data_IF_239788898672
#
_entry.id   IF_239788898672
#
_cell.length_a   1.000
_cell.length_b   1.000
_cell.length_c   1.000
_cell.angle_alpha   90.00
_cell.angle_beta   90.00
_cell.angle_gamma   90.00
#
_symmetry.space_group_name_H-M   'P 1'
#
loop_
_entity.id
_entity.type
_entity.pdbx_description
1 polymer ?
#
# COMPACT_ATOMS: atom_id res chain seq x y z
N UNK A 1 -24.62 18.83 51.40
CA UNK A 1 -23.39 18.30 51.52
C UNK A 1 -23.55 17.24 50.77
N UNK A 2 -22.75 17.41 49.52
CA UNK A 2 -22.48 16.10 48.72
C UNK A 2 -21.64 14.68 49.39
N UNK A 3 -22.38 13.33 49.96
CA UNK A 3 -21.26 12.18 50.45
C UNK A 3 -20.85 11.76 49.60
N UNK A 4 -19.30 11.85 49.73
CA UNK A 4 -18.37 11.26 48.29
C UNK A 4 -18.43 9.96 48.53
N UNK A 5 -19.29 8.85 48.67
CA UNK A 5 -20.15 7.47 48.48
C UNK A 5 -20.49 8.01 46.78
N UNK A 6 -21.25 9.38 46.50
CA UNK A 6 -22.20 9.53 45.84
C UNK A 6 -21.44 10.23 44.57
N UNK A 7 -20.06 10.38 44.42
CA UNK A 7 -19.16 10.27 43.31
C UNK A 7 -18.67 9.79 42.50
N UNK A 8 -19.23 10.14 41.33
CA UNK A 8 -18.40 9.27 39.96
C UNK A 8 -17.32 9.87 39.09
N UNK A 9 -16.50 9.12 39.24
CA UNK A 9 -15.04 10.05 38.54
C UNK A 9 -15.09 9.27 36.86
N UNK A 10 -15.72 9.64 35.84
CA UNK A 10 -15.22 9.13 34.77
C UNK A 10 -14.06 9.72 33.82
N UNK A 11 -13.32 9.57 32.77
CA UNK A 11 -12.48 10.01 32.05
C UNK A 11 -13.45 10.24 30.45
N UNK A 12 -12.94 11.15 29.80
CA UNK A 12 -12.67 11.57 28.56
C UNK A 12 -11.76 11.83 27.89
N UNK A 13 -10.18 12.05 28.15
CA UNK A 13 -9.73 12.34 27.91
C UNK A 13 -9.28 12.97 26.17
N UNK A 14 -8.50 12.26 25.22
CA UNK A 14 -8.44 12.39 24.18
C UNK A 14 -9.74 11.73 23.35
N UNK A 15 -10.72 10.90 24.20
CA UNK A 15 -11.44 10.31 23.23
C UNK A 15 -12.81 11.43 23.35
N UNK A 16 -12.54 12.47 23.71
CA UNK A 16 -13.74 13.42 23.63
C UNK A 16 -13.21 14.38 22.06
N UNK A 17 -12.41 14.33 21.62
CA UNK A 17 -11.98 14.58 20.16
C UNK A 17 -12.27 13.95 19.18
N UNK A 18 -11.79 12.67 19.63
CA UNK A 18 -12.44 11.09 18.91
C UNK A 18 -14.01 11.46 18.37
N UNK A 19 -14.64 11.14 19.69
CA UNK A 19 -16.04 11.06 19.72
C UNK A 19 -16.78 12.25 18.80
N UNK A 20 -16.22 13.70 19.19
CA UNK A 20 -16.78 15.22 18.37
C UNK A 20 -16.36 14.72 17.25
N UNK A 21 -15.13 14.32 16.62
CA UNK A 21 -14.94 14.24 15.37
C UNK A 21 -16.12 12.92 14.88
N UNK A 22 -16.10 11.84 15.44
CA UNK A 22 -17.47 10.92 15.01
C UNK A 22 -19.03 11.44 14.78
N UNK A 23 -19.07 12.16 15.81
CA UNK A 23 -20.34 13.18 15.73
C UNK A 23 -20.40 13.98 14.50
N UNK A 24 -19.37 14.80 14.50
CA UNK A 24 -19.28 15.90 13.32
C UNK A 24 -19.66 15.32 11.96
N UNK A 25 -19.14 14.03 11.71
CA UNK A 25 -19.43 13.27 10.40
C UNK A 25 -20.82 12.11 10.23
N UNK A 26 -21.18 12.30 11.68
CA UNK A 26 -22.46 11.64 11.33
C UNK A 26 -22.33 10.00 11.10
N UNK A 27 -21.08 9.58 12.12
CA UNK A 27 -20.89 8.29 12.02
C UNK A 27 -22.52 7.17 12.49
N UNK A 28 -22.74 7.24 13.37
CA UNK A 28 -23.82 6.81 14.11
C UNK A 28 -25.10 7.39 13.66
N UNK A 29 -25.74 7.89 12.70
CA UNK A 29 -26.48 8.17 12.31
C UNK A 29 -26.61 6.92 10.86
N UNK A 30 -25.60 7.62 10.31
CA UNK A 30 -25.16 6.64 8.37
C UNK A 30 -25.41 5.26 9.04
N UNK A 31 -24.84 4.91 10.06
CA UNK A 31 -24.69 3.26 10.66
C UNK A 31 -25.83 2.57 10.71
N UNK A 32 -26.78 3.36 11.77
CA UNK A 32 -27.90 3.27 11.66
C UNK A 32 -28.95 2.89 11.12
N UNK A 33 -28.94 4.00 9.89
CA UNK A 33 -29.53 3.71 8.44
C UNK A 33 -29.29 2.60 7.48
N UNK A 34 -28.29 2.51 7.62
CA UNK A 34 -27.65 1.39 6.75
C UNK A 34 -28.19 0.11 7.21
N UNK A 35 -27.88 -0.33 8.91
CA UNK A 35 -27.81 -1.55 9.48
C UNK A 35 -29.55 -1.81 10.02
N UNK A 36 -30.30 -0.67 10.53
CA UNK A 36 -31.34 -0.77 10.79
C UNK A 36 -31.39 -0.55 12.31
N UNK A 37 -32.60 -0.47 13.41
CA UNK A 37 -32.76 -0.35 14.68
C UNK A 37 -34.03 -1.51 14.79
N UNK A 38 -33.41 -2.02 15.99
CA UNK A 38 -34.48 -2.62 16.55
C UNK A 38 -35.25 -1.95 18.05
N UNK A 39 -36.57 -2.43 18.27
CA UNK A 39 -37.22 -1.44 19.10
C UNK A 39 -36.20 -1.36 21.01
N UNK A 40 -36.05 -2.88 21.04
CA UNK A 40 -36.21 -3.52 22.41
C UNK A 40 -34.14 -2.91 22.18
N UNK A 41 -33.42 -2.56 21.56
CA UNK A 41 -31.79 -2.35 21.63
C UNK A 41 -31.57 -1.21 22.21
N UNK A 42 -30.59 -1.76 23.30
CA UNK A 42 -30.57 -0.68 24.51
C UNK A 42 -29.26 0.04 24.36
N UNK A 43 -28.51 -0.17 22.99
CA UNK A 43 -27.38 0.27 22.14
C UNK A 43 -27.82 0.17 21.12
N UNK A 44 -27.54 1.17 19.80
CA UNK A 44 -27.97 0.99 18.14
C UNK A 44 -26.57 0.35 17.70
N UNK A 45 -26.49 0.26 16.61
CA UNK A 45 -25.63 -0.15 16.11
C UNK A 45 -24.11 0.63 15.80
N UNK A 46 -24.82 1.84 15.24
CA UNK A 46 -23.74 3.15 15.22
C UNK A 46 -23.47 3.65 16.79
N UNK A 47 -23.81 3.48 17.88
CA UNK A 47 -23.40 3.83 18.80
C UNK A 47 -22.20 2.67 19.14
N UNK A 48 -22.51 1.49 18.58
CA UNK A 48 -21.43 0.25 18.77
C UNK A 48 -19.92 0.82 18.14
N UNK A 49 -20.79 1.01 16.78
CA UNK A 49 -19.35 1.16 15.86
C UNK A 49 -18.51 2.68 16.35
N UNK A 50 -18.92 3.92 17.09
CA UNK A 50 -18.40 4.65 17.85
C UNK A 50 -17.76 4.06 19.36
N UNK A 51 -18.86 2.91 19.78
CA UNK A 51 -17.59 2.68 20.58
C UNK A 51 -16.32 1.77 20.23
N UNK A 52 -16.56 1.15 19.57
CA UNK A 52 -15.23 0.57 18.55
C UNK A 52 -13.89 1.37 18.55
N UNK A 53 -14.20 2.37 17.73
CA UNK A 53 -13.44 3.24 17.50
C UNK A 53 -12.89 4.23 18.53
N UNK A 54 -13.50 4.28 19.62
CA UNK A 54 -12.96 5.01 20.57
C UNK A 54 -12.20 4.03 21.40
N UNK A 55 -12.60 2.33 21.49
CA UNK A 55 -11.71 1.43 22.09
C UNK A 55 -10.50 1.43 21.21
N UNK A 56 -10.70 0.84 19.59
CA UNK A 56 -9.35 1.00 19.23
C UNK A 56 -8.68 2.11 18.95
N UNK A 57 -8.82 3.57 19.44
CA UNK A 57 -7.91 4.54 19.34
C UNK A 57 -7.68 5.21 20.75
N UNK A 58 -7.61 4.43 21.48
CA UNK A 58 -7.97 4.15 23.06
C UNK A 58 -6.20 4.23 23.80
N UNK A 59 -5.47 3.70 22.27
CA UNK A 59 -4.32 3.13 22.35
C UNK A 59 -3.89 1.51 23.52
N UNK A 60 -5.43 1.30 24.07
CA UNK A 60 -5.61 -0.10 24.87
C UNK A 60 -6.10 -1.05 23.36
N UNK A 61 -5.51 -1.90 23.05
CA UNK A 61 -6.43 -3.03 22.52
C UNK A 61 -6.82 -3.71 23.35
N UNK A 62 -7.66 -4.28 23.85
CA UNK A 62 -8.48 -5.07 24.52
C UNK A 62 -9.52 -6.17 24.02
N UNK A 63 -9.04 -7.43 23.97
CA UNK A 63 -10.02 -8.71 23.29
C UNK A 63 -11.63 -7.97 23.60
N UNK A 64 -12.43 -8.78 22.66
CA UNK A 64 -14.21 -8.13 22.64
C UNK A 64 -14.61 -8.57 24.06
N UNK A 65 -14.10 -9.82 24.44
CA UNK A 65 -15.14 -9.98 26.29
C UNK A 65 -14.40 -9.09 27.22
N UNK A 66 -13.43 -8.32 26.58
CA UNK A 66 -12.74 -7.74 27.82
C UNK A 66 -13.56 -6.07 27.93
N UNK A 67 -14.60 -5.62 26.14
CA UNK A 67 -14.65 -4.56 26.14
C UNK A 67 -15.54 -3.78 26.85
N UNK A 68 -16.37 -4.41 27.57
CA UNK A 68 -17.26 -3.85 28.75
C UNK A 68 -16.49 -3.09 29.70
N UNK A 69 -15.18 -3.51 30.45
CA UNK A 69 -14.45 -3.82 31.68
C UNK A 69 -13.61 -2.16 30.92
N UNK A 70 -13.21 -1.99 29.67
CA UNK A 70 -12.50 -1.00 28.80
C UNK A 70 -13.14 0.79 29.17
N UNK A 71 -14.59 0.56 28.99
CA UNK A 71 -15.63 1.20 29.46
C UNK A 71 -16.02 1.59 30.58
N UNK A 72 -15.65 0.76 31.87
CA UNK A 72 -16.04 1.32 33.32
C UNK A 72 -15.93 2.48 33.53
N UNK A 73 -14.60 3.09 33.26
CA UNK A 73 -13.78 4.14 34.17
C UNK A 73 -13.86 5.55 33.10
N UNK A 74 -14.79 5.63 32.11
CA UNK A 74 -15.19 5.89 30.70
C UNK A 74 -16.44 6.64 30.50
N UNK A 75 -16.33 8.10 30.17
CA UNK A 75 -17.47 8.76 30.29
C UNK A 75 -18.75 8.41 29.38
N UNK A 76 -18.96 7.11 29.26
CA UNK A 76 -19.87 6.21 27.73
C UNK A 76 -20.98 7.30 27.91
N UNK A 77 -21.85 7.97 28.61
CA UNK A 77 -23.23 8.95 27.97
C UNK A 77 -22.53 10.27 28.11
N UNK A 78 -20.99 10.99 27.89
CA UNK A 78 -21.01 11.89 27.36
C UNK A 78 -20.79 11.47 25.72
N UNK A 79 -19.70 10.26 25.70
CA UNK A 79 -19.09 9.79 24.33
C UNK A 79 -19.50 9.15 23.41
N UNK A 80 -20.67 8.28 23.69
CA UNK A 80 -21.64 7.70 22.96
C UNK A 80 -22.78 7.97 23.00
N UNK A 81 -23.56 7.85 23.98
CA UNK A 81 -24.69 8.90 24.62
C UNK A 81 -25.36 8.48 25.57
N UNK A 82 -26.68 9.09 25.36
CA UNK A 82 -27.74 9.21 26.54
C UNK A 82 -27.91 7.56 26.93
N UNK A 83 -27.78 7.62 28.29
CA UNK A 83 -28.12 5.83 28.89
C UNK A 83 -27.67 4.73 28.62
N UNK A 84 -26.28 5.26 27.74
CA UNK A 84 -25.13 3.84 27.33
C UNK A 84 -24.64 3.55 28.61
N UNK A 85 -24.39 2.20 28.99
CA UNK A 85 -23.88 1.83 29.63
C UNK A 85 -22.66 0.54 29.69
N UNK A 86 -21.37 0.53 30.20
CA UNK A 86 -20.16 -0.15 30.02
C UNK A 86 -20.99 -2.09 29.83
N UNK A 87 -22.20 -2.76 30.43
CA UNK A 87 -22.75 -3.76 30.17
C UNK A 87 -23.28 -3.89 29.13
N UNK A 88 -23.50 -2.70 28.10
CA UNK A 88 -24.56 -2.75 27.01
C UNK A 88 -23.74 -2.82 26.11
N UNK A 89 -22.19 -2.74 25.73
CA UNK A 89 -20.90 -3.27 25.14
C UNK A 89 -20.71 -4.34 25.38
N UNK A 90 -20.72 -5.35 25.34
CA UNK A 90 -20.50 -6.90 25.52
C UNK A 90 -20.73 -7.43 24.13
N UNK A 91 -19.11 -8.30 24.08
CA UNK A 91 -19.52 -9.36 22.73
C UNK A 91 -19.97 -9.72 21.90
N UNK A 92 -21.17 -10.07 22.37
CA UNK A 92 -22.58 -10.62 21.75
C UNK A 92 -23.56 -9.39 21.22
N UNK A 93 -23.19 -8.12 21.42
CA UNK A 93 -24.34 -6.82 20.54
C UNK A 93 -22.56 -6.69 19.57
N UNK A 94 -20.84 -6.57 19.88
CA UNK A 94 -20.17 -6.28 19.58
C UNK A 94 -20.39 -7.24 18.22
N UNK A 95 -20.27 -8.73 18.01
CA UNK A 95 -20.41 -9.55 17.42
C UNK A 95 -21.72 -9.32 16.18
N UNK A 96 -22.38 -9.21 16.62
CA UNK A 96 -23.95 -9.32 15.90
C UNK A 96 -24.05 -8.03 14.79
N UNK A 97 -23.00 -6.65 15.66
CA UNK A 97 -22.97 -5.71 14.83
C UNK A 97 -21.85 -6.05 13.79
N UNK A 98 -20.70 -6.47 14.01
CA UNK A 98 -19.94 -7.01 12.99
C UNK A 98 -20.65 -7.66 11.32
N UNK A 99 -21.12 -8.93 12.05
CA UNK A 99 -21.87 -9.29 11.34
C UNK A 99 -22.39 -8.81 10.22
N UNK A 100 -23.66 -7.77 11.13
CA UNK A 100 -24.18 -6.66 10.09
C UNK A 100 -23.52 -6.17 9.04
N UNK A 101 -22.19 -5.43 9.47
CA UNK A 101 -21.38 -4.73 8.77
C UNK A 101 -20.70 -5.46 7.59
N UNK A 102 -20.48 -6.73 7.95
CA UNK A 102 -19.96 -7.81 6.72
C UNK A 102 -21.12 -8.09 5.89
N UNK A 103 -22.34 -8.72 6.20
CA UNK A 103 -23.57 -8.56 5.78
C UNK A 103 -23.99 -7.21 4.50
N UNK A 104 -23.43 -6.28 4.95
CA UNK A 104 -24.31 -5.03 4.61
C UNK A 104 -23.01 -4.25 3.28
N UNK A 105 -21.78 -4.94 3.48
CA UNK A 105 -20.28 -4.60 2.75
C UNK A 105 -19.73 -3.71 3.24
N UNK A 106 -18.28 -3.87 3.98
CA UNK A 106 -17.52 -2.65 4.76
C UNK A 106 -16.97 -2.19 3.33
N UNK A 107 -16.75 -1.80 2.25
CA UNK A 107 -16.87 -1.10 1.00
C UNK A 107 -17.71 0.03 0.88
N UNK A 108 -19.44 -0.61 0.85
CA UNK A 108 -20.67 0.24 0.83
C UNK A 108 -20.60 1.26 2.25
N UNK A 109 -20.66 0.30 3.37
CA UNK A 109 -20.52 1.55 4.54
C UNK A 109 -19.58 2.34 4.30
N UNK A 110 -18.01 2.23 4.56
CA UNK A 110 -17.10 2.91 4.43
C UNK A 110 -16.88 4.25 3.27
N UNK A 111 -17.72 3.63 2.11
CA UNK A 111 -18.07 4.78 1.22
C UNK A 111 -19.32 5.55 1.47
N UNK A 112 -20.35 5.49 2.01
CA UNK A 112 -21.40 6.07 2.89
C UNK A 112 -20.70 6.87 3.79
N UNK A 113 -20.43 6.94 4.88
CA UNK A 113 -19.17 8.00 5.67
C UNK A 113 -18.63 8.54 5.09
N UNK A 114 -17.81 8.11 3.84
CA UNK A 114 -16.17 8.77 2.95
C UNK A 114 -17.22 9.73 2.33
N UNK A 115 -18.14 9.39 1.63
CA UNK A 115 -19.23 10.59 1.02
C UNK A 115 -19.84 11.94 1.72
N UNK A 116 -20.32 11.92 2.66
CA UNK A 116 -21.02 12.23 3.80
C UNK A 116 -19.97 13.48 4.58
N UNK A 117 -18.63 12.48 5.05
CA UNK A 117 -17.37 13.55 5.34
C UNK A 117 -16.54 14.41 4.21
N UNK A 118 -17.01 13.93 2.86
CA UNK A 118 -16.64 14.99 1.67
C UNK A 118 -17.64 16.16 1.65
N UNK A 119 -19.07 15.99 1.78
CA UNK A 119 -20.15 16.89 1.92
C UNK A 119 -19.50 17.73 3.34
N UNK A 120 -19.68 17.18 4.39
CA UNK A 120 -19.49 18.54 5.51
C UNK A 120 -18.05 18.87 5.56
N UNK A 121 -16.69 18.81 4.97
CA UNK A 121 -15.73 19.38 5.07
C UNK A 121 -15.62 19.71 3.68
N UNK A 122 -16.25 19.93 2.47
CA UNK A 122 -16.27 19.96 1.00
C UNK A 122 -14.88 20.07 0.48
N UNK A 123 -14.46 18.39 0.65
CA UNK A 123 -13.45 17.76 0.38
C UNK A 123 -13.60 17.79 -1.20
N UNK A 124 -12.30 18.79 -1.72
CA UNK A 124 -11.94 18.36 -3.47
C UNK A 124 -11.52 17.13 -4.15
N UNK A 125 -12.66 16.13 -4.38
CA UNK A 125 -12.36 14.93 -5.31
C UNK A 125 -11.93 14.92 -6.67
N UNK A 126 -11.45 16.15 -7.30
CA UNK A 126 -10.63 16.53 -8.48
C UNK A 126 -10.08 15.68 -8.74
N UNK A 127 -8.76 15.04 -8.15
CA UNK A 127 -7.88 13.67 -8.01
C UNK A 127 -8.05 13.19 -6.91
N UNK A 128 -8.06 11.91 -7.33
CA UNK A 128 -7.53 10.67 -6.45
C UNK A 128 -6.49 9.78 -6.64
N UNK A 129 -5.76 9.75 -5.21
CA UNK A 129 -4.38 8.51 -5.06
C UNK A 129 -4.91 7.05 -5.18
N UNK A 130 -5.04 6.18 -5.71
CA UNK A 130 -4.61 4.98 -5.43
C UNK A 130 -3.52 4.41 -5.34
N UNK A 131 -3.62 3.56 -4.01
CA UNK A 131 -2.83 3.01 -3.37
C UNK A 131 -3.02 1.13 -2.81
N UNK A 132 -2.13 0.86 -2.75
CA UNK A 132 -2.36 -0.69 -1.89
C UNK A 132 -1.34 -0.98 -0.84
N UNK A 133 -1.63 -1.63 0.59
CA UNK A 133 -0.73 -1.75 1.28
C UNK A 133 -1.15 -3.38 1.73
N UNK A 134 -0.20 -4.03 2.53
CA UNK A 134 -0.88 -5.80 3.07
C UNK A 134 -0.41 -5.64 4.14
N UNK A 135 -1.25 -6.49 4.99
CA UNK A 135 -1.33 -6.30 6.43
C UNK A 135 -0.60 -7.58 6.80
N UNK A 136 0.15 -7.59 7.48
CA UNK A 136 0.60 -9.53 7.90
C UNK A 136 0.24 -9.84 9.33
N UNK A 137 -0.83 -11.44 9.15
CA UNK A 137 -1.02 -11.73 10.55
C UNK A 137 -0.60 -12.91 10.76
N UNK A 138 -0.53 -13.22 12.37
CA UNK A 138 0.17 -14.42 12.89
C UNK A 138 -1.43 -15.36 12.89
N UNK A 139 -0.83 -16.44 12.49
CA UNK A 139 -1.86 -17.82 12.81
C UNK A 139 -2.33 -18.65 11.77
N UNK A 140 -3.27 -19.68 11.90
CA UNK A 140 -3.54 -21.09 10.73
C UNK A 140 -4.98 -20.69 10.32
N UNK A 141 -5.74 -19.66 10.15
CA UNK A 141 -6.66 -19.08 9.73
C UNK A 141 -7.23 -20.27 8.77
N UNK A 142 -7.30 -21.04 8.95
CA UNK A 142 -7.87 -22.56 8.32
C UNK A 142 -9.66 -22.74 8.11
N UNK A 143 -10.06 -21.91 8.64
CA UNK A 143 -11.58 -21.72 8.80
C UNK A 143 -12.05 -21.03 7.87
N UNK A 144 -12.94 -21.68 6.80
CA UNK A 144 -13.44 -20.84 5.70
C UNK A 144 -14.57 -20.85 6.50
N UNK A 145 -15.65 -19.68 6.59
CA UNK A 145 -17.10 -19.54 6.99
C UNK A 145 -18.02 -19.77 6.00
N UNK A 146 -18.85 -20.40 6.62
CA UNK A 146 -19.89 -21.08 5.64
C UNK A 146 -20.84 -20.01 5.14
N UNK A 147 -21.31 -20.19 4.36
CA UNK A 147 -22.34 -19.10 2.83
C UNK A 147 -23.34 -18.98 3.37
N UNK A 148 -24.08 -17.55 3.87
CA UNK A 148 -25.11 -17.79 4.19
C UNK A 148 -26.38 -17.38 3.71
N UNK A 149 -27.07 -17.63 3.14
CA UNK A 149 -28.70 -17.20 1.99
C UNK A 149 -29.46 -16.36 2.99
N UNK A 150 -29.65 -15.44 2.50
CA UNK A 150 -30.30 -14.49 3.55
C UNK A 150 -32.04 -14.51 2.42
N UNK A 151 -33.21 -14.54 2.74
CA UNK A 151 -34.33 -14.54 2.07
C UNK A 151 -35.04 -13.49 2.85
N UNK A 152 -34.61 -12.22 1.70
CA UNK A 152 -35.01 -11.29 1.97
C UNK A 152 -36.59 -11.29 2.02
N UNK A 153 -37.28 -11.19 2.99
CA UNK A 153 -38.97 -10.59 3.00
C UNK A 153 -39.02 -9.51 3.25
N UNK A 154 -39.82 -9.20 1.86
CA UNK A 154 -40.36 -7.17 1.27
C UNK A 154 -41.11 -7.12 2.65
N UNK A 155 -41.19 -6.38 2.92
CA UNK A 155 -42.32 -5.69 3.86
C UNK A 155 -43.47 -5.41 2.83
N UNK A 156 -44.75 -5.96 2.88
CA UNK A 156 -46.00 -6.59 2.43
C UNK A 156 -46.58 -5.14 1.42
N UNK A 157 -46.36 -5.25 -0.12
CA UNK A 157 -46.58 -3.67 -0.02
C UNK A 157 -46.59 -3.16 -1.91
N UNK A 158 -45.83 -4.11 -2.56
CA UNK A 158 -45.68 -4.12 -3.73
C UNK A 158 -45.68 -5.54 -4.73
N UNK A 159 -47.16 -5.80 -5.11
CA UNK A 159 -47.19 -7.00 -5.82
C UNK A 159 -45.94 -6.96 -7.67
N UNK A 160 -45.42 -7.16 -7.40
CA UNK A 160 -44.29 -7.68 -8.51
C UNK A 160 -42.82 -8.60 -7.74
N UNK A 161 -42.97 -9.98 -8.60
CA UNK A 161 -42.61 -11.16 -8.51
C UNK A 161 -40.45 -10.73 -8.55
N UNK A 162 -40.40 -11.06 -7.36
CA UNK A 162 -38.57 -12.28 -7.66
C UNK A 162 -38.37 -12.14 -5.68
N UNK A 163 -37.98 -13.62 -5.70
CA UNK A 163 -37.62 -13.68 -3.85
C UNK A 163 -35.98 -13.57 -4.66
N UNK A 164 -35.38 -12.29 -4.33
CA UNK A 164 -33.84 -12.28 -4.53
C UNK A 164 -33.19 -12.69 -2.85
N UNK A 165 -33.00 -13.91 -3.42
CA UNK A 165 -31.51 -15.07 -2.44
C UNK A 165 -30.44 -13.86 -2.59
N UNK A 166 -30.11 -13.28 -1.73
CA UNK A 166 -29.07 -12.79 -1.49
C UNK A 166 -28.02 -13.46 -0.93
N UNK A 167 -26.89 -13.99 -1.12
CA UNK A 167 -25.55 -14.92 -0.58
C UNK A 167 -24.63 -13.49 -0.09
N UNK A 168 -24.56 -14.17 1.46
CA UNK A 168 -23.39 -13.45 2.36
C UNK A 168 -22.42 -13.04 1.23
N UNK A 169 -21.52 -11.82 1.32
CA UNK A 169 -20.58 -11.46 1.04
C UNK A 169 -19.16 -12.40 1.40
N UNK A 170 -18.32 -12.93 0.28
CA UNK A 170 -17.35 -13.84 0.46
C UNK A 170 -15.86 -13.07 1.27
N UNK A 171 -15.58 -14.20 2.58
CA UNK A 171 -15.02 -13.41 3.17
C UNK A 171 -13.53 -13.45 2.59
N UNK A 172 -12.53 -12.59 2.78
CA UNK A 172 -11.61 -12.85 2.24
C UNK A 172 -10.41 -13.52 2.93
N UNK A 173 -9.30 -14.02 2.23
CA UNK A 173 -8.37 -15.92 2.57
C UNK A 173 -6.91 -14.89 3.15
N UNK A 174 -7.09 -14.72 4.13
CA UNK A 174 -5.58 -14.58 4.66
C UNK A 174 -4.26 -15.78 4.14
N UNK A 175 -3.87 -14.90 3.14
CA UNK A 175 -2.46 -16.36 2.28
C UNK A 175 -1.37 -15.85 2.70
N UNK A 176 -0.42 -15.87 1.99
CA UNK A 176 0.70 -15.72 1.63
C UNK A 176 0.74 -14.88 0.16
N UNK A 177 1.48 -14.54 0.07
CA UNK A 177 1.94 -12.96 -1.61
C UNK A 177 3.09 -12.53 -1.13
N UNK A 178 2.97 -11.49 -2.19
CA UNK A 178 4.42 -10.68 -2.38
C UNK A 178 4.56 -9.82 -0.47
N UNK A 179 5.69 -9.95 0.06
CA UNK A 179 5.93 -9.31 1.06
C UNK A 179 6.48 -7.78 0.78
N UNK A 180 5.99 -6.69 0.92
CA UNK A 180 6.56 -5.31 0.97
C UNK A 180 7.32 -5.23 2.17
N UNK A 181 6.98 -5.67 3.41
CA UNK A 181 7.86 -5.79 4.11
C UNK A 181 9.15 -6.89 4.46
N UNK A 182 9.34 -7.64 3.56
CA UNK A 182 10.22 -8.60 3.79
C UNK A 182 9.80 -10.14 5.11
N UNK A 183 8.94 -10.14 5.25
CA UNK A 183 8.36 -11.04 5.42
C UNK A 183 7.54 -12.46 5.01
N UNK A 184 7.65 -12.73 4.20
CA UNK A 184 7.20 -13.49 3.59
C UNK A 184 6.49 -15.14 4.13
N UNK A 185 7.14 -15.58 5.46
CA UNK A 185 7.36 -16.03 6.23
C UNK A 185 5.48 -16.10 6.70
N UNK A 186 4.72 -15.22 6.26
CA UNK A 186 3.45 -14.33 7.27
C UNK A 186 3.03 -14.58 6.56
N UNK A 187 1.11 -15.02 6.85
CA UNK A 187 0.07 -14.73 6.01
C UNK A 187 -0.44 -13.21 6.19
N UNK A 188 -1.20 -12.53 4.64
CA UNK A 188 -1.48 -11.28 4.89
C UNK A 188 -2.82 -11.18 4.08
N UNK A 189 -3.44 -10.12 3.89
CA UNK A 189 -4.45 -9.29 3.51
C UNK A 189 -3.64 -8.00 2.89
N UNK A 190 -4.27 -7.51 1.93
CA UNK A 190 -4.66 -6.42 0.93
C UNK A 190 -5.21 -5.39 1.07
N UNK A 191 -5.07 -4.37 1.67
CA UNK A 191 -6.34 -3.24 1.53
C UNK A 191 -5.43 -2.19 0.19
N UNK A 192 -6.71 -2.23 -0.76
CA UNK A 192 -6.62 -0.97 -1.28
C UNK A 192 -7.57 -0.21 -1.16
N UNK A 193 -7.13 0.96 -1.52
CA UNK A 193 -7.25 2.51 -1.14
C UNK A 193 -7.18 3.48 -1.65
N UNK A 194 -8.36 4.45 -2.44
CA UNK A 194 -8.57 5.52 -3.09
C UNK A 194 -8.57 6.99 -1.78
N UNK A 195 -7.74 7.74 -2.06
CA UNK A 195 -7.70 8.52 -0.77
C UNK A 195 -7.77 10.22 -1.89
N UNK A 196 -8.69 11.05 -1.57
CA UNK A 196 -9.21 12.41 -1.98
C UNK A 196 -7.25 12.86 -2.02
N UNK A 197 -6.65 14.12 -3.28
CA UNK A 197 -5.80 14.55 -3.52
C UNK A 197 -5.68 15.99 -2.11
N UNK A 198 -7.11 16.19 -2.25
CA UNK A 198 -7.42 17.39 -0.86
C UNK A 198 -7.62 16.56 0.59
N UNK A 199 -6.30 17.03 1.27
CA UNK A 199 -6.37 16.47 2.58
C UNK A 199 -5.90 14.82 2.59
N UNK A 200 -6.11 14.31 1.68
CA UNK A 200 -4.87 12.34 1.48
C UNK A 200 -6.38 11.86 1.68
N UNK A 201 -7.78 12.22 2.41
CA UNK A 201 -8.91 11.59 2.99
C UNK A 201 -9.44 10.40 2.49
N UNK A 202 -9.23 9.50 3.16
CA UNK A 202 -9.97 8.12 2.37
C UNK A 202 -11.49 8.11 1.98
N UNK A 203 -11.42 7.95 0.66
CA UNK A 203 -12.52 8.19 -0.23
C UNK A 203 -13.14 6.59 -0.42
N UNK A 204 -12.45 5.88 -0.25
CA UNK A 204 -12.85 4.11 -0.65
C UNK A 204 -12.14 3.01 -0.37
N UNK A 205 -12.25 2.23 0.34
CA UNK A 205 -11.37 1.06 0.89
C UNK A 205 -12.04 -0.55 0.21
N UNK A 206 -10.94 -1.53 0.21
CA UNK A 206 -11.61 -2.53 -0.59
C UNK A 206 -10.42 -3.53 0.02
N UNK A 207 -11.13 -4.55 0.85
CA UNK A 207 -10.07 -5.87 1.71
C UNK A 207 -10.02 -6.78 0.62
N UNK A 208 -9.52 -7.18 0.31
CA UNK A 208 -8.66 -8.38 -0.88
C UNK A 208 -7.90 -9.52 -0.29
N UNK A 209 -7.92 -10.42 -0.72
CA UNK A 209 -6.96 -11.39 -0.82
C UNK A 209 -5.36 -11.47 -0.10
N UNK A 210 -4.45 -12.34 0.70
CA UNK A 210 -3.54 -11.96 0.59
C UNK A 210 -2.82 -12.08 -1.03
N UNK A 211 -2.96 -12.91 -2.03
CA UNK A 211 -2.09 -12.83 -3.40
C UNK A 211 -2.58 -11.98 -4.35
N UNK A 212 -3.58 -11.05 -3.93
CA UNK A 212 -3.55 -10.46 -4.88
C UNK A 212 -2.77 -9.41 -5.23
N UNK A 213 -2.55 -9.40 -7.06
CA UNK A 213 -1.36 -8.19 -7.53
C UNK A 213 -2.22 -7.09 -8.02
N UNK A 214 -1.65 -6.03 -7.95
CA UNK A 214 -1.98 -4.52 -7.99
C UNK A 214 -2.42 -4.07 -9.62
N UNK A 215 -1.21 -4.90 -10.21
CA UNK A 215 -0.83 -4.65 -11.68
C UNK A 215 -2.22 -5.00 -12.53
N UNK A 216 -2.61 -6.48 -11.85
CA UNK A 216 -4.16 -6.64 -12.54
C UNK A 216 -5.25 -6.22 -11.96
N UNK A 217 -5.53 -5.19 -10.70
CA UNK A 217 -6.75 -4.71 -10.07
C UNK A 217 -6.93 -3.03 -10.06
N UNK A 218 -5.80 -2.62 -10.08
CA UNK A 218 -5.91 -1.06 -10.13
C UNK A 218 -6.65 -0.57 -10.97
N UNK A 219 -6.79 -0.84 -12.21
CA UNK A 219 -7.66 -0.92 -13.92
C UNK A 219 -9.28 -0.59 -13.37
N UNK A 220 -9.21 -1.75 -12.70
CA UNK A 220 -10.59 -2.69 -12.46
C UNK A 220 -11.11 -1.54 -11.11
N UNK A 221 -10.71 -1.10 -9.87
CA UNK A 221 -10.93 -0.14 -8.72
C UNK A 221 -11.38 1.02 -9.78
N UNK A 222 -10.26 1.57 -10.45
CA UNK A 222 -10.28 2.65 -10.81
C UNK A 222 -11.72 3.16 -11.40
N UNK A 223 -11.95 2.40 -12.20
CA UNK A 223 -13.29 2.09 -13.17
C UNK A 223 -14.51 1.65 -12.07
N UNK A 224 -14.38 1.14 -11.04
CA UNK A 224 -15.26 0.74 -9.80
C UNK A 224 -15.37 2.09 -9.16
N UNK A 225 -14.75 2.72 -8.45
CA UNK A 225 -14.54 4.23 -7.97
C UNK A 225 -15.35 4.87 -8.52
N UNK A 226 -14.70 5.31 -10.09
CA UNK A 226 -15.37 6.64 -10.65
C UNK A 226 -17.04 6.04 -10.71
N UNK A 227 -17.22 5.25 -10.96
CA UNK A 227 -18.74 4.51 -11.47
C UNK A 227 -19.98 4.81 -10.19
N UNK A 228 -19.20 4.41 -8.80
CA UNK A 228 -19.82 4.30 -7.83
C UNK A 228 -19.87 5.63 -7.48
N UNK A 229 -19.14 6.61 -7.42
CA UNK A 229 -19.49 8.15 -7.01
C UNK A 229 -19.68 8.83 -7.44
N UNK A 230 -19.81 8.53 -9.51
CA UNK A 230 -20.22 9.78 -10.24
C UNK A 230 -19.56 11.02 -10.67
N UNK A 231 -18.13 10.85 -10.30
CA UNK A 231 -16.80 12.03 -10.10
C UNK A 231 -16.17 11.82 -10.97
N UNK A 232 -15.74 13.02 -11.78
CA UNK A 232 -14.81 13.02 -13.04
C UNK A 232 -13.75 13.13 -12.28
N UNK A 233 -12.50 12.09 -11.61
CA UNK A 233 -11.41 12.34 -11.06
C UNK A 233 -10.35 12.30 -11.95
N UNK A 234 -9.39 12.68 -11.95
CA UNK A 234 -7.73 12.42 -12.11
C UNK A 234 -7.62 11.28 -11.23
N UNK A 235 -7.27 9.95 -11.30
CA UNK A 235 -7.13 8.98 -10.65
C UNK A 235 -5.42 9.14 -11.05
N UNK A 236 -5.05 8.79 -9.54
CA UNK A 236 -3.54 9.05 -9.60
C UNK A 236 -2.55 7.93 -8.69
N UNK A 237 -1.83 6.96 -10.07
CA UNK A 237 -1.32 5.63 -9.05
C UNK A 237 0.29 6.04 -9.59
N UNK A 238 0.83 4.82 -8.81
CA UNK A 238 2.10 4.35 -8.88
C UNK A 238 2.14 3.33 -10.32
N UNK A 239 2.97 3.24 -10.62
CA UNK A 239 4.26 1.89 -12.28
C UNK A 239 3.06 1.19 -12.20
N UNK A 240 2.34 0.48 -10.92
CA UNK A 240 1.99 -0.89 -11.43
C UNK A 240 0.66 -1.05 -12.21
N UNK A 241 -0.49 0.33 -11.61
CA UNK A 241 -1.16 1.26 -12.61
C UNK A 241 -0.60 0.82 -14.01
N UNK A 242 0.53 0.69 -14.59
CA UNK A 242 0.79 1.05 -15.91
C UNK A 242 0.48 -0.30 -17.08
N UNK A 243 -0.09 -0.58 -17.15
CA UNK A 243 -0.24 -2.27 -17.51
C UNK A 243 -0.94 -2.05 -18.88
N UNK A 244 -1.19 -2.84 -19.91
CA UNK A 244 -2.18 -2.72 -21.50
C UNK A 244 -3.08 -2.72 -21.43
N UNK A 245 -3.70 -4.08 -20.17
CA UNK A 245 -4.71 -4.18 -19.72
C UNK A 245 -5.45 -3.53 -18.99
N UNK A 246 -5.42 -2.65 -17.87
CA UNK A 246 -6.03 -1.51 -17.21
C UNK A 246 -6.16 -0.26 -17.84
N UNK A 247 -5.11 0.16 -19.09
CA UNK A 247 -5.09 1.21 -19.48
C UNK A 247 -6.40 1.06 -20.46
N UNK A 248 -6.37 0.05 -20.99
CA UNK A 248 -7.83 -0.45 -22.08
C UNK A 248 -8.97 -0.59 -20.75
N UNK A 249 -8.84 -0.55 -19.85
CA UNK A 249 -10.06 -0.64 -18.52
C UNK A 249 -10.30 0.74 -18.67
N UNK A 250 -8.94 1.59 -18.11
CA UNK A 250 -9.55 2.93 -18.12
C UNK A 250 -9.68 3.89 -19.09
N UNK A 251 -9.86 3.92 -20.24
CA UNK A 251 -10.11 4.27 -21.73
C UNK A 251 -11.07 5.64 -21.77
N UNK A 252 -12.15 5.70 -20.80
CA UNK A 252 -13.12 6.66 -20.54
C UNK A 252 -12.74 7.18 -19.63
N UNK A 253 -11.46 7.41 -18.55
CA UNK A 253 -11.40 7.69 -16.93
C UNK A 253 -9.87 8.57 -17.58
N UNK A 254 -9.71 9.75 -16.57
CA UNK A 254 -8.53 10.64 -16.51
C UNK A 254 -7.43 9.60 -15.26
N UNK A 255 -6.24 9.18 -15.92
CA UNK A 255 -5.72 8.79 -15.11
C UNK A 255 -3.89 9.37 -15.28
N UNK A 256 -2.93 9.23 -14.19
CA UNK A 256 -1.93 9.85 -14.19
C UNK A 256 -0.52 8.66 -13.52
N UNK A 257 0.12 8.11 -14.13
CA UNK A 257 1.34 6.68 -13.65
C UNK A 257 2.11 7.51 -14.07
N UNK A 258 3.29 6.51 -13.31
CA UNK A 258 4.71 6.51 -13.68
C UNK A 258 4.95 5.40 -14.80
N UNK A 259 5.12 5.75 -15.76
CA UNK A 259 5.48 4.65 -17.21
C UNK A 259 6.76 3.65 -16.37
N UNK A 260 6.80 2.74 -16.60
CA UNK A 260 7.78 1.67 -16.20
C UNK A 260 8.91 1.58 -17.06
N UNK A 261 10.22 1.94 -16.49
CA UNK A 261 11.14 1.89 -17.65
C UNK A 261 11.80 0.50 -18.00
N UNK A 262 10.57 -0.46 -17.52
CA UNK A 262 11.13 -2.29 -18.24
C UNK A 262 10.38 -1.95 -19.78
N UNK A 263 9.63 -1.03 -20.11
CA UNK A 263 9.35 -0.73 -21.27
C UNK A 263 10.24 -0.45 -22.63
N UNK A 264 10.16 -1.05 -23.44
CA UNK A 264 11.76 -0.45 -24.06
C UNK A 264 11.49 0.94 -24.61
N UNK A 265 10.52 1.30 -25.37
CA UNK A 265 9.86 2.36 -25.45
C UNK A 265 10.52 3.31 -24.81
N UNK A 266 10.03 3.31 -23.47
CA UNK A 266 10.43 4.58 -22.40
C UNK A 266 11.56 4.10 -21.95
N UNK A 267 12.27 2.93 -21.73
CA UNK A 267 13.65 3.33 -21.88
C UNK A 267 14.88 3.99 -22.83
N UNK A 268 14.23 3.55 -24.34
CA UNK A 268 14.76 4.42 -25.50
C UNK A 268 14.54 5.92 -25.03
N UNK A 269 13.17 6.21 -25.17
CA UNK A 269 13.59 7.99 -24.88
C UNK A 269 13.78 8.58 -23.48
N UNK A 270 14.29 7.77 -23.06
CA UNK A 270 14.79 8.28 -21.31
C UNK A 270 16.39 8.36 -22.14
N UNK A 271 16.99 8.16 -22.70
CA UNK A 271 18.66 7.30 -23.39
C UNK A 271 18.54 8.41 -24.62
N UNK A 272 17.60 8.43 -25.21
CA UNK A 272 18.06 9.18 -26.76
C UNK A 272 17.37 10.90 -26.91
N UNK A 273 16.67 11.10 -25.66
CA UNK A 273 16.29 12.25 -25.76
C UNK A 273 17.38 13.73 -25.43
N UNK A 274 17.77 14.65 -26.24
CA UNK A 274 18.70 15.83 -26.40
C UNK A 274 18.18 16.71 -25.62
N UNK A 275 18.97 17.73 -24.52
CA UNK A 275 18.68 18.72 -23.80
C UNK A 275 18.05 19.73 -24.76
N UNK A 276 18.25 19.80 -25.64
CA UNK A 276 17.14 20.82 -26.47
C UNK A 276 15.96 20.62 -26.73
N UNK A 277 15.41 19.15 -26.18
CA UNK A 277 14.07 18.98 -26.23
C UNK A 277 13.38 19.25 -24.88
N UNK A 278 13.93 19.70 -24.01
CA UNK A 278 13.83 19.92 -22.75
C UNK A 278 13.06 21.46 -22.93
N UNK A 279 12.13 21.42 -22.13
CA UNK A 279 11.38 23.26 -22.01
C UNK A 279 11.30 23.20 -19.88
N UNK A 280 11.51 24.29 -19.63
CA UNK A 280 11.67 24.79 -18.06
C UNK A 280 10.12 24.63 -17.75
N UNK A 281 9.82 23.75 -16.47
CA UNK A 281 8.52 24.08 -16.31
C UNK A 281 8.94 25.32 -15.40
N UNK A 282 7.59 25.74 -14.90
CA UNK A 282 7.31 27.09 -14.08
C UNK A 282 8.01 26.10 -12.49
N UNK A 283 7.99 24.83 -12.20
CA UNK A 283 8.77 24.77 -10.89
C UNK A 283 10.52 25.19 -10.83
N UNK A 284 10.86 25.81 -10.58
CA UNK A 284 12.32 25.79 -10.55
C UNK A 284 12.89 24.58 -10.10
N UNK A 285 14.08 24.27 -11.11
CA UNK A 285 15.02 22.77 -10.93
C UNK A 285 14.57 21.62 -11.75
N UNK A 286 13.56 21.80 -12.30
CA UNK A 286 12.47 20.80 -13.02
C UNK A 286 12.49 21.34 -14.83
N UNK A 287 12.53 20.31 -15.61
CA UNK A 287 12.86 20.61 -17.12
C UNK A 287 11.57 19.05 -17.72
N UNK A 288 10.95 20.00 -18.87
CA UNK A 288 10.13 18.62 -19.17
C UNK A 288 9.95 18.25 -20.48
N UNK A 289 10.23 16.88 -21.21
CA UNK A 289 9.88 17.02 -22.78
C UNK A 289 8.37 15.72 -22.85
N UNK A 290 7.61 16.46 -24.21
CA UNK A 290 6.35 15.70 -23.78
C UNK A 290 6.61 15.14 -25.26
N UNK A 291 6.18 14.15 -25.45
CA UNK A 291 5.88 13.10 -26.33
C UNK A 291 4.71 11.99 -26.85
N UNK A 292 3.86 12.10 -27.79
CA UNK A 292 2.85 11.68 -27.88
C UNK A 292 3.03 10.00 -28.08
N UNK A 293 2.96 9.10 -28.10
CA UNK A 293 2.86 7.66 -27.72
C UNK A 293 1.77 6.92 -27.79
N UNK A 294 1.36 6.18 -28.66
CA UNK A 294 0.65 4.95 -28.52
C UNK A 294 0.80 3.62 -27.60
N UNK A 295 0.46 3.52 -26.58
CA UNK A 295 0.48 1.87 -25.81
C UNK A 295 -0.79 1.35 -25.63
N UNK A 296 -0.94 0.10 -25.91
CA UNK A 296 -2.14 -0.71 -25.52
C UNK A 296 -3.23 0.16 -26.50
N UNK A 297 -2.98 -0.18 -27.52
CA UNK A 297 -4.18 0.56 -28.41
C UNK A 297 -4.91 1.96 -27.87
N UNK A 298 -4.15 2.71 -27.45
CA UNK A 298 -4.81 4.05 -26.84
C UNK A 298 -3.26 4.99 -26.53
N UNK A 299 -3.61 6.13 -27.37
CA UNK A 299 -2.91 6.92 -27.51
C UNK A 299 -3.14 8.05 -26.03
N UNK A 300 -1.59 8.14 -26.08
CA UNK A 300 -1.53 9.06 -24.30
C UNK A 300 -0.26 9.92 -25.17
N UNK A 301 -0.20 10.98 -23.38
CA UNK A 301 0.81 11.57 -23.55
C UNK A 301 2.33 11.37 -22.59
N UNK A 302 3.21 11.29 -23.19
CA UNK A 302 4.29 10.40 -22.02
C UNK A 302 4.98 11.82 -21.80
N UNK A 303 5.09 12.21 -20.19
CA UNK A 303 6.28 13.73 -19.82
C UNK A 303 7.44 12.52 -19.70
N UNK A 304 8.15 13.45 -19.87
CA UNK A 304 9.87 12.95 -19.67
C UNK A 304 10.06 14.29 -18.72
N UNK A 305 10.35 14.06 -17.45
CA UNK A 305 10.53 14.81 -16.27
C UNK A 305 12.21 14.51 -15.71
N UNK A 306 12.35 16.08 -16.19
CA UNK A 306 14.38 16.33 -15.79
C UNK A 306 13.88 16.65 -14.27
N UNK A 307 15.01 16.38 -13.56
CA UNK A 307 14.76 16.98 -11.75
C UNK A 307 16.36 17.18 -11.36
N UNK A 308 16.91 18.51 -11.64
CA UNK A 308 17.99 18.93 -11.27
C UNK A 308 18.75 18.27 -9.86
N UNK A 309 18.17 18.13 -8.76
CA UNK A 309 18.33 17.72 -7.66
C UNK A 309 18.56 16.24 -7.44
N UNK A 310 17.75 15.58 -8.21
CA UNK A 310 18.15 13.76 -8.37
C UNK A 310 18.66 13.41 -9.40
N UNK A 311 19.04 14.52 -10.24
CA UNK A 311 20.97 14.43 -10.88
C UNK A 311 21.73 14.36 -10.27
N UNK A 312 21.48 15.55 -9.41
CA UNK A 312 23.14 15.38 -8.64
C UNK A 312 23.15 14.68 -7.55
N UNK A 313 22.03 14.40 -6.98
CA UNK A 313 21.96 12.66 -5.78
C UNK A 313 22.12 11.60 -6.66
N UNK A 314 21.84 11.30 -7.56
CA UNK A 314 22.20 10.16 -8.27
C UNK A 314 23.44 10.18 -9.08
N UNK A 315 24.34 11.36 -9.20
CA UNK A 315 25.93 11.38 -9.37
C UNK A 315 26.60 10.93 -8.04
N UNK A 316 26.46 11.62 -7.42
CA UNK A 316 26.78 11.23 -5.67
C UNK A 316 26.87 10.03 -5.42
N UNK A 317 25.71 9.34 -5.73
CA UNK A 317 25.10 7.41 -5.50
C UNK A 317 26.07 7.42 -6.09
N UNK A 318 26.61 7.40 -7.25
CA UNK A 318 26.77 6.86 -8.80
C UNK A 318 28.39 6.98 -8.61
N UNK A 319 29.41 7.71 -7.88
CA UNK A 319 30.77 8.54 -7.39
C UNK A 319 31.14 7.69 -6.50
N UNK A 320 30.17 7.09 -5.19
CA UNK A 320 30.17 6.01 -4.23
C UNK A 320 30.31 4.42 -4.84
N UNK A 321 29.44 4.36 -5.50
CA UNK A 321 29.67 3.04 -5.97
C UNK A 321 30.97 2.87 -6.60
N UNK A 322 31.19 3.76 -7.77
CA UNK A 322 32.65 3.45 -8.70
C UNK A 322 34.03 3.34 -7.50
N UNK A 323 33.53 4.55 -6.38
CA UNK A 323 34.45 4.41 -5.42
C UNK A 323 34.89 2.88 -4.45
N UNK A 324 33.72 2.46 -4.28
CA UNK A 324 32.94 1.32 -3.16
C UNK A 324 33.96 0.20 -4.37
N UNK A 325 33.21 0.43 -5.72
CA UNK A 325 33.92 -0.71 -6.74
C UNK A 325 35.44 -0.86 -7.02
N UNK A 326 36.14 0.13 -7.17
CA UNK A 326 37.32 0.44 -7.27
C UNK A 326 38.24 -0.54 -5.15
N UNK A 327 38.03 -0.54 -4.58
CA UNK A 327 38.14 -0.79 -3.30
C UNK A 327 38.20 -2.75 -3.06
N UNK A 328 37.10 -3.03 -4.05
CA UNK A 328 36.64 -4.58 -4.34
C UNK A 328 37.64 -4.73 -5.67
N UNK A 329 37.59 -4.21 -6.49
CA UNK A 329 38.55 -4.35 -7.79
C UNK A 329 39.83 -4.71 -7.29
N UNK A 330 40.62 -3.95 -6.30
CA UNK A 330 41.92 -3.79 -6.19
C UNK A 330 42.28 -5.00 -4.87
N UNK A 331 41.04 -5.27 -4.07
CA UNK A 331 41.34 -6.36 -3.33
C UNK A 331 41.35 -8.29 -3.71
N UNK A 332 40.49 -7.93 -5.66
CA UNK A 332 40.17 -9.12 -6.17
C UNK A 332 41.50 -8.95 -6.73
N UNK A 333 42.18 -7.89 -7.38
CA UNK A 333 43.38 -7.98 -8.13
C UNK A 333 44.57 -8.48 -7.44
N UNK A 334 44.73 -8.21 -6.15
CA UNK A 334 45.93 -8.72 -5.13
C UNK A 334 45.67 -9.94 -4.37
N UNK A 335 44.74 -10.32 -5.07
CA UNK A 335 44.29 -11.58 -4.68
C UNK A 335 44.79 -12.87 -5.97
N UNK A 336 44.17 -11.89 -7.02
CA UNK A 336 45.25 -12.47 -8.66
C UNK A 336 46.38 -12.17 -8.65
N UNK A 337 47.37 -11.53 -8.08
CA UNK A 337 48.22 -11.37 -8.45
C UNK A 337 49.64 -12.29 -7.75
N UNK A 338 48.91 -13.40 -6.66
CA UNK A 338 49.08 -14.21 -5.64
C UNK A 338 49.54 -15.15 -6.16
N UNK A 339 48.00 -15.51 -7.30
CA UNK A 339 47.98 -16.60 -8.01
C UNK A 339 49.20 -16.68 -8.62
N UNK A 340 49.88 -18.33 -8.71
CA UNK A 340 51.01 -18.37 -9.48
C UNK A 340 50.55 -19.53 -10.83
N UNK A 341 51.00 -18.77 -12.28
CA UNK A 341 50.52 -19.41 -13.17
C UNK A 341 51.95 -20.04 -13.94
N UNK A 342 51.74 -21.41 -14.80
CA UNK A 342 52.59 -22.31 -15.08
C UNK A 342 53.40 -21.61 -16.54
N UNK A 343 52.55 -20.55 -17.07
CA UNK A 343 53.03 -19.92 -18.42
C UNK A 343 52.81 -17.91 -18.08
N UNK A 344 53.36 -17.28 -19.07
CA UNK A 344 52.83 -15.62 -18.69
C UNK A 344 51.45 -15.22 -19.55
N UNK A 345 51.11 -16.77 -20.86
CA UNK A 345 50.05 -16.60 -21.49
C UNK A 345 48.80 -17.09 -20.73
N UNK A 346 48.77 -17.56 -19.68
CA UNK A 346 47.64 -18.24 -18.54
C UNK A 346 47.73 -17.17 -17.95
N UNK A 347 48.45 -16.52 -17.39
CA UNK A 347 48.06 -15.57 -16.55
C UNK A 347 47.68 -14.36 -17.24
N UNK A 348 48.17 -13.85 -18.57
CA UNK A 348 47.05 -13.12 -19.15
C UNK A 348 45.97 -12.80 -19.54
N UNK A 349 45.81 -14.23 -19.89
CA UNK A 349 44.69 -14.75 -20.07
C UNK A 349 43.48 -14.52 -18.73
N UNK A 350 43.97 -15.40 -17.68
CA UNK A 350 42.81 -14.78 -16.37
C UNK A 350 42.53 -13.09 -16.01
N UNK A 351 43.63 -12.44 -16.01
CA UNK A 351 44.03 -10.88 -15.72
C UNK A 351 42.53 -10.51 -17.11
N UNK A 352 42.58 -10.93 -18.06
CA UNK A 352 41.85 -10.24 -19.04
C UNK A 352 40.65 -10.91 -19.22
N UNK A 353 40.01 -12.00 -18.26
CA UNK A 353 38.93 -12.67 -17.90
C UNK A 353 38.12 -12.05 -17.17
N UNK A 354 39.01 -11.55 -15.74
CA UNK A 354 38.81 -10.98 -14.50
C UNK A 354 38.19 -9.31 -14.97
N UNK A 355 39.22 -8.98 -15.52
CA UNK A 355 38.67 -7.40 -15.92
C UNK A 355 37.49 -7.09 -16.44
N UNK A 356 36.91 -8.35 -17.35
CA UNK A 356 35.55 -8.25 -18.12
C UNK A 356 34.36 -8.43 -16.81
N UNK A 357 35.01 -8.89 -15.68
CA UNK A 357 33.94 -8.62 -14.60
C UNK A 357 33.57 -7.72 -13.86
N UNK A 358 34.72 -6.79 -13.85
CA UNK A 358 34.80 -5.30 -13.59
C UNK A 358 34.02 -3.97 -14.72
N UNK A 359 32.63 -3.91 -13.54
CA UNK A 359 31.53 -2.96 -13.73
C UNK A 359 32.31 -0.94 -14.67
N UNK A 360 32.85 -0.97 -13.28
CA UNK A 360 33.59 0.83 -13.49
C UNK A 360 34.95 0.83 -14.05
N UNK A 361 35.76 -0.12 -13.38
CA UNK A 361 37.29 0.11 -13.82
C UNK A 361 37.52 -1.12 -15.05
N UNK A 362 38.94 -0.36 -15.57
CA UNK A 362 39.38 -1.36 -16.72
C UNK A 362 41.00 -1.63 -15.67
N UNK A 363 41.29 -2.54 -16.22
CA UNK A 363 42.83 -2.81 -15.93
C UNK A 363 43.54 -2.04 -16.94
N UNK A 364 44.80 -1.02 -16.91
CA UNK A 364 45.61 -0.67 -17.35
C UNK A 364 47.04 -1.33 -17.40
N UNK A 365 48.14 -1.57 -18.37
CA UNK A 365 49.42 -1.83 -17.96
C UNK A 365 49.79 -3.21 -17.05
N UNK A 366 49.39 -4.27 -17.94
CA UNK A 366 49.57 -5.42 -17.31
C UNK A 366 51.08 -6.05 -17.57
N UNK A 367 52.03 -5.88 -16.65
CA UNK A 367 53.25 -6.73 -16.01
C UNK A 367 53.02 -7.41 -15.59
N UNK A 368 54.04 -8.60 -16.31
CA UNK A 368 54.12 -10.26 -15.87
C UNK A 368 55.28 -10.57 -15.41
N UNK A 369 55.23 -10.94 -14.31
CA UNK A 369 56.48 -11.04 -13.54
C UNK A 369 57.50 -12.30 -13.45
N UNK A 370 57.98 -13.47 -13.79
CA UNK A 370 58.73 -14.80 -13.66
C UNK A 370 59.29 -14.87 -12.78
N UNK A 371 58.80 -15.83 -11.39
CA UNK A 371 59.57 -15.80 -10.34
C UNK A 371 60.42 -17.22 -10.51
N UNK A 372 61.57 -17.18 -9.96
CA UNK A 372 62.29 -18.82 -9.44
C UNK A 372 61.41 -18.98 -7.94
N UNK A 373 61.05 -20.11 -7.95
CA UNK A 373 61.01 -20.45 -6.21
C UNK A 373 62.28 -20.68 -5.46
N UNK A 374 61.83 -20.25 -4.19
CA UNK A 374 63.02 -19.91 -3.09
C UNK A 374 63.56 -21.04 -2.50
N UNK A 375 65.05 -21.58 -2.93
CA UNK A 375 65.32 -22.45 -2.47
C UNK A 375 65.17 -23.74 -1.55
N UNK A 376 64.12 -24.17 -1.29
CA UNK A 376 64.08 -25.48 -0.58
C UNK A 376 63.27 -26.61 -1.00
N UNK A 377 62.17 -26.32 -1.63
CA UNK A 377 61.80 -27.63 -2.48
C UNK A 377 62.59 -28.23 -3.94
N UNK A 378 63.13 -29.49 -3.84
CA UNK A 378 63.41 -30.07 -5.06
C UNK A 378 62.57 -30.58 -5.58
N UNK A 379 62.16 -29.86 -7.30
CA UNK A 379 61.23 -30.27 -8.32
C UNK A 379 60.59 -29.06 -8.33
N UNK A 380 60.39 -27.60 -8.89
CA UNK A 380 59.31 -27.87 -9.97
C UNK A 380 59.89 -26.26 -10.61
N UNK A 381 58.98 -25.83 -11.58
CA UNK A 381 59.08 -25.21 -12.92
C UNK A 381 59.16 -23.84 -12.54
N UNK A 382 59.79 -22.96 -13.21
CA UNK A 382 59.47 -21.49 -13.10
C UNK A 382 57.82 -21.18 -13.24
N UNK A 383 57.65 -19.81 -12.70
CA UNK A 383 55.76 -20.00 -12.86
C UNK A 383 55.65 -18.42 -12.93
N UNK A 384 54.17 -17.46 -12.94
CA UNK A 384 54.40 -16.26 -13.29
C UNK A 384 53.70 -15.48 -12.54
N UNK A 385 53.56 -14.35 -12.40
CA UNK A 385 52.72 -13.42 -11.40
C UNK A 385 52.39 -12.03 -12.24
N UNK A 386 51.41 -11.18 -11.72
CA UNK A 386 51.14 -9.78 -11.94
C UNK A 386 52.20 -8.65 -10.60
#
# INVERSE_FOLDING_TARGET
MFNVKDIELKKIDHLGIVAGIVDSIGIVEIINNLLGSEPEEKVSAGQVVKAMILNGLSMMSQPLYMFPTFFELIACEHLIGVGVKPEYLNDDKLGRVLDKLFIKGLDTVFLAVSLNTVEIYQISLSSSHLDSTSFHVDGEYENSLPSVIFKNKKESGSLEKENEESQSPQAIKLTYGYSRDHRPDLKQFITQLICSGDGDIPIYIKAVSGNEVDSKKFGEIAVEYQKRIQVDSLIVADSALYTESNIQLMRNIKWLTRVPLRIKSAKNLVVSLTESEFVKSEKPGYSYAQKKINYGDIEQRWLIVQSQDRKKSDLKKLSKKIEKALINTQTKLKKIAQEKFACAADARKELIRKSKEFKYHQIANIEITEKTPNIKEENKSKYYQF
#
